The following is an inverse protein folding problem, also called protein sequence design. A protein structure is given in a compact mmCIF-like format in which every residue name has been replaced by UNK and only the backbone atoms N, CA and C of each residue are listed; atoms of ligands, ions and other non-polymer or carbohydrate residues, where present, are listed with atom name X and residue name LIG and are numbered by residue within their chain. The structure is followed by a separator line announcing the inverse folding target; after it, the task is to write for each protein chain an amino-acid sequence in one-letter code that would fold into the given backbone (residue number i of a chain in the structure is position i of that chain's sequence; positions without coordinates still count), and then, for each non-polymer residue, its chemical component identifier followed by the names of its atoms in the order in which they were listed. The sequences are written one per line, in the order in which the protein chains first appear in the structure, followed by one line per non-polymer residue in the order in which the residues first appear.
data_IF_306790828770
#
_entry.id   IF_306790828770
#
_cell.length_a   1.000
_cell.length_b   1.000
_cell.length_c   1.000
_cell.angle_alpha   90.00
_cell.angle_beta   90.00
_cell.angle_gamma   90.00
#
_symmetry.space_group_name_H-M   'P 1'
#
loop_
_entity.id
_entity.type
_entity.pdbx_description
1 polymer ?
#
# COMPACT_ATOMS: atom_id res chain seq x y z
N UNK A 1 -14.06 -8.06 -14.93
CA UNK A 1 -12.53 -7.03 -14.66
C UNK A 1 -12.21 -6.63 -15.68
N UNK A 2 -11.90 -5.23 -15.96
CA UNK A 2 -10.67 -4.92 -16.84
C UNK A 2 -9.60 -4.67 -16.14
N UNK A 3 -8.52 -4.23 -17.49
CA UNK A 3 -7.43 -4.15 -16.60
C UNK A 3 -7.16 -2.96 -15.35
N UNK A 4 -7.89 -1.70 -15.37
CA UNK A 4 -7.70 -0.34 -14.68
C UNK A 4 -8.56 -0.84 -13.58
N UNK A 5 -9.90 -1.80 -13.52
CA UNK A 5 -10.32 -2.45 -11.89
C UNK A 5 -9.73 -2.98 -11.32
N UNK A 6 -8.65 -3.77 -11.95
CA UNK A 6 -7.85 -4.68 -11.30
C UNK A 6 -6.62 -4.03 -10.54
N UNK A 7 -6.35 -2.67 -10.80
CA UNK A 7 -5.46 -1.68 -10.62
C UNK A 7 -6.24 -0.85 -9.21
N UNK A 8 -7.75 -0.60 -9.82
CA UNK A 8 -7.71 -0.36 -8.57
C UNK A 8 -8.24 -1.00 -7.36
N UNK A 9 -8.48 -2.46 -7.20
CA UNK A 9 -8.34 -3.23 -6.52
C UNK A 9 -6.90 -3.35 -5.84
N UNK A 10 -5.88 -3.05 -6.77
CA UNK A 10 -4.82 -3.68 -6.33
C UNK A 10 -3.87 -2.28 -5.59
N UNK A 11 -4.61 -1.10 -5.40
CA UNK A 11 -4.18 -0.22 -5.02
C UNK A 11 -5.29 -0.02 -4.03
N UNK A 12 -6.16 -0.30 -4.09
CA UNK A 12 -6.80 -0.27 -2.54
C UNK A 12 -6.21 -1.48 -1.24
N UNK A 13 -6.21 -2.64 -1.93
CA UNK A 13 -5.50 -3.72 -1.12
C UNK A 13 -4.35 -3.47 -0.44
N UNK A 14 -3.34 -2.49 -1.23
CA UNK A 14 -2.06 -2.20 -1.20
C UNK A 14 -2.21 -0.88 0.54
N UNK A 15 -3.27 -0.52 -0.03
CA UNK A 15 -3.59 0.58 1.16
C UNK A 15 -3.93 0.20 2.43
N UNK A 16 -4.65 -0.52 2.06
CA UNK A 16 -5.20 -1.70 3.70
C UNK A 16 -3.92 -2.40 4.33
N UNK A 17 -3.10 -3.01 3.46
CA UNK A 17 -1.96 -3.37 3.81
C UNK A 17 -0.70 -2.57 4.61
N UNK A 18 -0.49 -1.25 4.13
CA UNK A 18 0.38 -0.25 4.45
C UNK A 18 -0.67 0.08 6.22
N UNK A 19 -1.97 0.09 6.02
CA UNK A 19 -2.54 0.44 7.64
C UNK A 19 -2.43 -1.16 8.41
N UNK A 20 -2.45 -1.98 7.62
CA UNK A 20 -2.03 -3.09 8.43
C UNK A 20 -0.84 -3.00 9.31
N UNK A 21 0.21 -3.00 8.50
CA UNK A 21 1.63 -2.95 8.51
C UNK A 21 2.10 -2.24 10.05
N UNK A 22 1.67 -1.07 9.75
CA UNK A 22 1.97 0.23 10.81
C UNK A 22 0.90 -0.35 12.13
N UNK A 23 0.01 -0.56 12.06
CA UNK A 23 -0.39 -1.10 13.21
C UNK A 23 0.30 -2.19 13.99
N UNK A 24 0.80 -2.75 13.32
CA UNK A 24 1.65 -3.81 13.67
C UNK A 24 2.76 -3.59 14.73
N UNK A 25 3.24 -2.37 13.81
CA UNK A 25 4.81 -1.49 14.23
C UNK A 25 4.37 -0.86 15.64
N UNK A 26 3.02 -0.70 15.35
CA UNK A 26 2.89 -0.11 16.57
C UNK A 26 2.53 -0.84 17.83
N UNK A 27 2.28 -2.14 17.54
CA UNK A 27 1.72 -3.34 18.90
C UNK A 27 2.88 -4.26 19.46
N UNK A 28 3.71 -4.28 18.37
CA UNK A 28 4.78 -5.34 18.61
C UNK A 28 5.96 -4.43 19.60
N UNK A 29 6.32 -5.42 20.51
CA UNK A 29 7.43 -5.02 21.53
C UNK A 29 9.15 -5.11 20.99
N UNK A 30 9.06 -5.89 19.87
CA UNK A 30 10.74 -6.71 19.76
C UNK A 30 11.02 -5.17 18.02
N UNK A 31 12.28 -4.92 18.82
CA UNK A 31 12.67 -3.33 17.99
C UNK A 31 12.98 -3.87 16.86
N UNK A 32 13.48 -5.07 16.57
CA UNK A 32 13.85 -5.74 15.26
C UNK A 32 12.46 -6.10 14.36
N UNK A 33 11.70 -6.54 15.16
CA UNK A 33 9.89 -6.57 14.57
C UNK A 33 9.93 -5.72 13.85
N UNK A 34 9.59 -4.39 14.92
CA UNK A 34 8.81 -2.83 14.93
C UNK A 34 9.67 -2.52 13.42
N UNK A 35 11.21 -2.53 13.46
CA UNK A 35 11.55 -1.98 12.67
C UNK A 35 11.46 -2.14 11.11
N UNK A 36 11.43 -3.22 11.12
CA UNK A 36 10.82 -4.47 9.83
C UNK A 36 9.17 -3.96 9.28
N UNK A 37 8.30 -3.87 10.02
CA UNK A 37 7.30 -3.34 9.82
C UNK A 37 6.98 -1.95 9.56
N UNK A 38 7.77 -1.40 10.26
CA UNK A 38 7.78 0.50 9.80
C UNK A 38 8.51 0.78 8.21
N UNK A 39 9.41 -0.29 7.88
CA UNK A 39 10.52 -0.09 6.75
C UNK A 39 9.25 -0.52 5.27
N UNK A 40 8.57 -1.87 5.65
CA UNK A 40 7.73 -1.93 5.00
C UNK A 40 6.46 -1.56 4.86
N UNK A 41 5.57 -0.73 6.07
CA UNK A 41 4.92 0.55 5.73
C UNK A 41 5.62 1.09 4.54
N UNK A 42 6.49 1.83 4.40
CA UNK A 42 7.21 2.77 3.57
C UNK A 42 6.97 2.11 2.13
N UNK A 43 7.59 1.05 2.15
CA UNK A 43 8.03 0.39 0.57
C UNK A 43 6.23 -0.23 0.29
N UNK A 44 5.23 -0.64 0.89
CA UNK A 44 3.96 -0.54 0.27
C UNK A 44 3.27 0.73 0.12
N UNK A 45 3.90 1.81 0.36
CA UNK A 45 3.45 2.78 0.24
C UNK A 45 3.88 3.89 -1.10
N UNK A 46 4.93 3.34 -1.25
CA UNK A 46 5.69 3.52 -2.48
C UNK A 46 4.57 2.69 -3.45
N UNK A 47 4.59 1.50 -3.64
CA UNK A 47 3.37 0.37 -4.27
C UNK A 47 2.05 1.24 -4.46
N UNK A 48 1.54 2.11 -3.57
CA UNK A 48 -0.23 2.62 -3.69
C UNK A 48 0.60 3.62 -4.86
N UNK A 49 1.40 4.93 -4.52
CA UNK A 49 1.68 5.57 -5.10
C UNK A 49 2.20 5.37 -6.82
N UNK A 50 2.60 3.94 -7.04
CA UNK A 50 3.23 3.52 -8.15
C UNK A 50 1.69 3.49 -9.05
N UNK A 51 0.71 2.24 -8.29
CA UNK A 51 -0.07 2.09 -8.83
C UNK A 51 -1.46 3.49 -9.03
N UNK A 52 -1.30 4.09 -8.22
CA UNK A 52 -2.08 5.31 -8.60
C UNK A 52 -1.88 5.91 -9.50
N UNK A 53 -0.24 6.18 -9.86
CA UNK A 53 0.10 6.75 -11.33
C UNK A 53 -0.47 5.96 -12.37
N UNK A 54 -0.62 4.76 -12.30
CA UNK A 54 -0.88 3.61 -13.76
C UNK A 54 -2.14 4.22 -13.69
N UNK A 55 -3.18 4.04 -12.62
CA UNK A 55 -4.45 4.54 -12.92
C UNK A 55 -5.01 5.72 -13.26
N UNK A 56 -4.00 6.55 -12.92
CA UNK A 56 -4.53 8.14 -13.70
C UNK A 56 -3.77 8.22 -15.61
N UNK A 57 -2.55 7.38 -15.87
CA UNK A 57 -1.97 7.15 -17.11
C UNK A 57 -2.91 6.28 -17.65
N UNK A 58 -3.73 5.28 -17.00
CA UNK A 58 -5.01 4.84 -17.87
C UNK A 58 -6.20 5.17 -18.11
N UNK A 59 -6.31 6.76 -17.52
CA UNK A 59 -7.39 7.88 -17.66
C UNK A 59 -8.38 7.57 -16.58
N UNK A 60 -7.81 6.74 -15.48
CA UNK A 60 -8.80 6.52 -13.83
C UNK A 60 -8.41 7.97 -13.25
N UNK A 61 -9.18 7.81 -12.14
CA UNK A 61 -8.61 8.89 -11.52
C UNK A 61 -8.53 8.43 -10.04
N UNK A 62 -8.15 9.06 -9.35
CA UNK A 62 -7.51 8.60 -7.87
C UNK A 62 -7.62 9.80 -6.76
N UNK A 63 -8.91 9.61 -6.04
CA UNK A 63 -9.31 10.43 -5.03
C UNK A 63 -8.72 10.52 -3.66
#
# INVERSE_FOLDING_TARGET
MNDIDMLYDYYKDVNLAAGAYATMACRIKDDKLEKFYRDTVHEVLMEARSSAKMIIKYGGNVF
#
